data_IF_559950606036
#
_entry.id   IF_559950606036
#
_cell.length_a   1.000
_cell.length_b   1.000
_cell.length_c   1.000
_cell.angle_alpha   90.00
_cell.angle_beta   90.00
_cell.angle_gamma   90.00
#
_symmetry.space_group_name_H-M   'P 1'
#
loop_
_entity.id
_entity.type
_entity.pdbx_description
1 polymer ?
#
# COMPACT_ATOMS: atom_id res chain seq x y z
N UNK A 1 20.21 46.72 -9.29
CA UNK A 1 20.83 45.33 -9.78
C UNK A 1 21.08 44.40 -8.72
N UNK A 2 20.62 44.89 -7.36
CA UNK A 2 20.99 43.78 -6.23
C UNK A 2 19.33 42.91 -5.87
N UNK A 3 18.76 43.34 -6.36
CA UNK A 3 17.41 42.75 -6.37
C UNK A 3 17.44 41.42 -7.48
N UNK A 4 17.65 41.94 -8.81
CA UNK A 4 17.66 40.41 -9.46
C UNK A 4 18.50 38.57 -8.53
N UNK A 5 20.11 39.36 -8.22
CA UNK A 5 20.29 38.15 -7.89
C UNK A 5 19.38 37.30 -6.44
N UNK A 6 19.13 38.65 -5.79
CA UNK A 6 18.19 37.61 -4.90
C UNK A 6 17.36 37.46 -5.59
N UNK A 7 16.39 37.70 -6.26
CA UNK A 7 15.59 36.76 -7.17
C UNK A 7 16.07 35.52 -7.93
N UNK A 8 17.36 35.55 -8.40
CA UNK A 8 17.68 34.38 -9.04
C UNK A 8 18.32 33.10 -7.75
N UNK A 9 18.60 33.50 -6.69
CA UNK A 9 19.11 32.93 -5.79
C UNK A 9 17.86 31.87 -5.27
N UNK A 10 16.53 32.85 -4.98
CA UNK A 10 15.43 32.04 -4.47
C UNK A 10 14.96 31.14 -5.21
N UNK A 11 14.73 31.39 -6.63
CA UNK A 11 14.61 30.53 -7.82
C UNK A 11 14.98 29.12 -7.54
N UNK A 12 16.83 29.23 -7.70
CA UNK A 12 17.64 28.02 -7.79
C UNK A 12 17.33 27.38 -6.58
N UNK A 13 17.13 28.39 -5.12
CA UNK A 13 16.93 27.44 -3.79
C UNK A 13 15.62 26.49 -4.35
N UNK A 14 14.64 27.56 -4.28
CA UNK A 14 13.30 26.27 -4.77
C UNK A 14 13.12 25.04 -5.19
N UNK A 15 13.53 25.58 -6.78
CA UNK A 15 13.97 24.19 -7.65
C UNK A 15 15.07 23.27 -7.32
N UNK A 16 16.15 23.18 -6.53
CA UNK A 16 16.86 22.90 -5.43
C UNK A 16 15.78 21.96 -4.56
N UNK A 17 15.50 22.43 -3.92
CA UNK A 17 14.62 21.69 -2.71
C UNK A 17 13.20 20.97 -3.17
N UNK A 18 13.56 21.16 -4.27
CA UNK A 18 12.01 20.49 -5.52
C UNK A 18 12.12 19.59 -5.50
N UNK A 19 13.61 19.32 -6.51
CA UNK A 19 14.18 18.83 -7.06
C UNK A 19 14.96 17.36 -6.11
N UNK A 20 15.54 18.12 -4.84
CA UNK A 20 15.76 17.12 -3.69
C UNK A 20 14.39 16.01 -3.04
N UNK A 21 13.02 16.99 -2.76
CA UNK A 21 12.17 15.96 -2.50
C UNK A 21 11.66 15.35 -3.35
N UNK A 22 12.23 15.17 -4.55
CA UNK A 22 11.39 14.55 -5.39
C UNK A 22 12.28 13.05 -5.35
N UNK A 23 13.58 13.30 -5.46
CA UNK A 23 14.76 12.28 -5.36
C UNK A 23 14.40 11.63 -4.14
N UNK A 24 13.71 12.05 -3.31
CA UNK A 24 13.90 11.58 -1.89
C UNK A 24 12.96 10.62 -1.97
N UNK A 25 11.60 11.05 -2.69
CA UNK A 25 10.35 10.47 -2.58
C UNK A 25 10.19 9.26 -3.70
N UNK A 26 11.54 9.38 -4.68
CA UNK A 26 12.02 7.95 -5.71
C UNK A 26 12.79 7.15 -4.98
N UNK A 27 13.87 7.87 -3.99
CA UNK A 27 14.57 7.06 -3.41
C UNK A 27 13.59 6.05 -2.40
N UNK A 28 12.53 6.32 -1.92
CA UNK A 28 11.82 5.35 -0.85
C UNK A 28 10.67 4.60 -1.79
N UNK A 29 10.13 4.95 -3.11
CA UNK A 29 9.69 4.22 -3.74
C UNK A 29 10.99 2.70 -3.97
N UNK A 30 12.16 3.09 -4.46
CA UNK A 30 12.86 1.99 -4.66
C UNK A 30 13.14 0.98 -3.97
N UNK A 31 13.48 1.68 -2.62
CA UNK A 31 13.76 0.76 -1.23
C UNK A 31 12.43 0.10 -1.28
N UNK A 32 10.94 0.33 -1.64
CA UNK A 32 10.12 -0.16 -1.42
C UNK A 32 9.60 -1.43 -2.20
N UNK A 33 10.35 -1.93 -3.27
CA UNK A 33 10.05 -2.75 -4.33
C UNK A 33 10.60 -4.21 -3.63
N UNK A 34 9.53 -4.99 -3.42
CA UNK A 34 9.39 -6.69 -3.15
C UNK A 34 10.42 -7.39 -4.00
N UNK A 35 11.40 -8.30 -3.02
CA UNK A 35 12.26 -8.76 -3.27
C UNK A 35 11.39 -10.32 -3.74
N UNK A 36 11.03 -10.20 -5.45
CA UNK A 36 10.36 -11.20 -6.34
C UNK A 36 11.80 -12.29 -6.56
N UNK A 37 11.79 -13.34 -5.43
CA UNK A 37 12.02 -14.63 -5.36
C UNK A 37 11.32 -15.20 -6.39
N UNK A 38 12.42 -16.17 -7.12
CA UNK A 38 10.94 -16.50 -8.81
C UNK A 38 10.77 -17.76 -8.49
N UNK A 39 9.61 -18.02 -8.47
CA UNK A 39 9.65 -19.74 -8.85
C UNK A 39 9.77 -21.27 -8.82
N UNK A 40 9.09 -21.62 -8.04
CA UNK A 40 8.80 -23.08 -8.24
C UNK A 40 6.78 -23.25 -8.58
N UNK A 41 6.54 -24.43 -8.76
CA UNK A 41 5.55 -24.89 -9.43
C UNK A 41 4.73 -26.15 -8.91
N UNK A 42 3.58 -25.79 -7.90
CA UNK A 42 2.40 -27.27 -7.62
C UNK A 42 2.11 -27.35 -6.12
N UNK A 43 2.61 -28.68 -5.42
CA UNK A 43 1.78 -28.97 -4.36
C UNK A 43 2.19 -29.34 -3.13
N UNK A 44 1.94 -28.79 -1.48
CA UNK A 44 2.67 -29.80 -0.78
C UNK A 44 1.49 -30.37 -0.70
N UNK A 45 1.97 -31.86 0.33
CA UNK A 45 1.58 -32.67 1.71
C UNK A 45 2.24 -32.92 2.42
N UNK A 46 1.87 -32.66 3.92
CA UNK A 46 2.42 -33.25 5.32
C UNK A 46 3.20 -34.54 5.62
N UNK A 47 3.56 -34.46 6.58
CA UNK A 47 4.77 -35.09 7.40
C UNK A 47 6.16 -34.95 7.41
N UNK A 48 6.58 -34.95 8.84
CA UNK A 48 6.70 -35.75 10.06
C UNK A 48 7.99 -36.46 9.61
N UNK A 49 8.84 -36.38 10.75
CA UNK A 49 9.91 -37.68 10.49
C UNK A 49 9.74 -38.25 11.71
N UNK A 50 9.58 -39.57 10.77
CA UNK A 50 9.72 -41.00 11.58
C UNK A 50 11.11 -41.84 10.78
N UNK A 51 11.79 -42.58 11.38
CA UNK A 51 13.14 -43.19 10.23
C UNK A 51 11.84 -44.62 9.84
N UNK A 52 12.23 -44.36 8.23
CA UNK A 52 12.48 -45.65 7.63
C UNK A 52 12.36 -45.66 6.16
N UNK A 53 13.37 -46.31 5.19
CA UNK A 53 13.78 -46.61 4.40
C UNK A 53 13.09 -46.03 2.76
N UNK A 54 14.28 -45.40 1.86
CA UNK A 54 14.11 -45.43 0.61
C UNK A 54 12.85 -46.08 -0.36
N UNK A 55 12.20 -44.45 -0.58
CA UNK A 55 12.22 -44.45 -2.47
C UNK A 55 11.83 -43.00 -3.13
N UNK A 56 11.96 -42.48 -3.91
CA UNK A 56 11.44 -41.66 -4.88
C UNK A 56 10.01 -40.99 -5.31
N UNK A 57 9.82 -39.97 -4.70
CA UNK A 57 9.03 -39.46 -5.94
C UNK A 57 8.28 -38.03 -5.37
N UNK A 58 7.90 -36.57 -6.62
CA UNK A 58 7.78 -35.52 -6.28
C UNK A 58 6.33 -35.26 -6.05
N UNK A 59 6.23 -34.11 -5.09
CA UNK A 59 5.38 -32.99 -4.77
C UNK A 59 5.70 -31.76 -4.21
N UNK A 60 5.03 -30.65 -5.36
CA UNK A 60 6.15 -29.44 -5.42
C UNK A 60 5.35 -28.51 -4.49
N UNK A 61 5.60 -26.95 -5.19
CA UNK A 61 5.23 -26.24 -3.19
C UNK A 61 3.67 -25.75 -3.59
N UNK A 62 3.25 -25.71 -2.27
CA UNK A 62 1.99 -25.22 -2.28
C UNK A 62 2.07 -23.85 -1.66
N UNK A 63 1.73 -22.82 -2.55
CA UNK A 63 1.35 -21.33 -2.27
C UNK A 63 0.18 -21.10 -1.13
N UNK A 64 0.70 -20.93 -0.06
CA UNK A 64 0.27 -20.46 1.54
C UNK A 64 -0.48 -19.61 1.42
N UNK A 65 -2.04 -19.79 0.58
CA UNK A 65 -2.71 -18.18 0.79
C UNK A 65 -2.86 -17.69 2.32
N UNK A 66 -2.01 -17.00 3.25
CA UNK A 66 -1.88 -16.80 4.22
C UNK A 66 -2.94 -15.50 4.50
N UNK A 67 -4.76 -16.43 4.62
CA UNK A 67 -5.64 -15.43 5.20
C UNK A 67 -5.36 -14.73 5.94
N UNK A 68 -5.65 -13.12 6.03
CA UNK A 68 -5.01 -12.45 7.30
C UNK A 68 -5.76 -12.74 8.50
N UNK A 69 -4.78 -12.81 9.51
CA UNK A 69 -5.79 -13.18 11.06
C UNK A 69 -6.73 -12.97 11.85
N UNK A 70 -7.30 -11.64 10.89
CA UNK A 70 -8.89 -10.86 11.73
C UNK A 70 -9.66 -10.99 10.52
N UNK A 71 -10.63 -11.21 10.64
CA UNK A 71 -11.71 -11.60 9.16
C UNK A 71 -12.04 -9.96 8.75
N UNK A 72 -11.93 -9.81 7.89
CA UNK A 72 -12.35 -8.59 6.74
C UNK A 72 -13.40 -7.56 7.87
N UNK A 73 -12.58 -6.20 8.03
CA UNK A 73 -14.23 -5.46 8.43
C UNK A 73 -14.19 -4.61 7.31
N UNK A 74 -15.85 -4.52 7.45
CA UNK A 74 -16.47 -3.74 6.55
C UNK A 74 -17.07 -2.47 7.33
N UNK A 75 -16.50 -1.44 6.48
CA UNK A 75 -17.14 0.11 7.08
C UNK A 75 -18.02 0.76 5.86
N UNK A 76 -19.45 1.08 6.20
CA UNK A 76 -20.43 1.32 5.12
C UNK A 76 -20.37 2.91 6.09
N UNK A 77 -20.44 3.89 4.93
CA UNK A 77 -20.36 5.41 4.97
C UNK A 77 -21.27 6.06 3.94
N UNK A 78 -22.37 5.90 4.19
CA UNK A 78 -23.36 6.70 3.69
C UNK A 78 -22.76 8.09 3.77
N UNK A 79 -23.03 9.34 3.08
CA UNK A 79 -22.31 10.73 2.66
C UNK A 79 -23.07 11.53 1.52
N UNK A 80 -23.32 12.16 1.60
CA UNK A 80 -24.14 13.30 0.69
C UNK A 80 -23.18 14.52 0.55
N UNK A 81 -23.69 15.44 -0.79
CA UNK A 81 -22.85 16.88 -0.91
C UNK A 81 -23.23 18.29 0.25
N UNK A 82 -21.63 18.62 0.96
CA UNK A 82 -22.13 19.56 1.86
C UNK A 82 -20.43 19.98 1.71
N UNK A 83 -20.19 21.04 2.00
CA UNK A 83 -19.01 22.08 2.17
C UNK A 83 -18.29 21.60 2.96
N UNK A 84 -18.60 20.87 4.32
CA UNK A 84 -17.96 20.13 5.13
C UNK A 84 -17.47 18.25 4.68
N UNK A 85 -18.15 17.88 3.66
CA UNK A 85 -17.99 16.45 3.44
C UNK A 85 -16.58 15.93 3.45
N UNK A 86 -15.74 15.92 2.78
CA UNK A 86 -14.84 16.73 1.94
C UNK A 86 -13.63 16.34 3.88
N UNK A 87 -13.74 17.69 4.60
CA UNK A 87 -13.22 17.77 5.94
C UNK A 87 -13.41 16.28 6.41
N UNK A 88 -14.59 16.26 6.68
CA UNK A 88 -14.82 14.87 7.45
C UNK A 88 -14.70 13.43 6.95
N UNK A 89 -14.97 12.98 5.82
CA UNK A 89 -14.24 11.99 4.84
C UNK A 89 -12.57 11.80 5.31
N UNK A 90 -12.23 13.13 5.10
CA UNK A 90 -10.67 13.22 4.84
C UNK A 90 -10.37 12.92 6.86
N UNK A 91 -11.10 13.51 7.29
CA UNK A 91 -10.91 12.64 8.87
C UNK A 91 -11.11 11.75 9.41
N UNK A 92 -12.09 10.96 8.46
CA UNK A 92 -12.63 9.96 9.15
C UNK A 92 -11.08 8.71 8.08
N UNK A 93 -11.29 8.63 6.84
CA UNK A 93 -10.29 8.40 6.13
C UNK A 93 -8.97 8.22 6.78
N UNK A 94 -8.16 9.50 7.72
CA UNK A 94 -7.05 9.34 8.75
C UNK A 94 -7.32 8.17 9.72
N UNK A 95 -8.31 8.25 10.46
CA UNK A 95 -8.80 7.33 11.10
C UNK A 95 -8.66 5.50 11.06
N UNK A 96 -9.17 5.89 9.56
CA UNK A 96 -9.40 3.96 9.45
C UNK A 96 -7.64 3.49 8.92
N UNK A 97 -7.46 4.35 8.09
CA UNK A 97 -6.30 4.07 7.73
C UNK A 97 -5.01 3.19 8.61
N UNK A 98 -5.26 3.64 9.98
CA UNK A 98 -4.45 2.49 10.99
C UNK A 98 -5.17 1.23 11.26
N UNK A 99 -5.96 1.24 10.54
CA UNK A 99 -7.00 -0.50 10.81
C UNK A 99 -6.75 -1.21 9.57
N UNK A 100 -6.12 -2.62 10.20
CA UNK A 100 -6.22 -3.55 9.51
C UNK A 100 -6.56 -4.61 8.70
N UNK A 101 -6.99 -4.82 7.33
CA UNK A 101 -7.87 -5.67 6.77
C UNK A 101 -9.22 -5.20 6.95
N UNK A 102 -9.18 -4.05 6.77
CA UNK A 102 -10.68 -3.30 6.51
C UNK A 102 -10.72 -3.06 4.97
N UNK A 103 -12.29 -2.51 4.57
CA UNK A 103 -13.19 -2.35 3.26
C UNK A 103 -13.47 -1.05 3.42
N UNK A 104 -13.76 -0.20 2.86
CA UNK A 104 -14.17 1.39 3.66
C UNK A 104 -15.21 1.37 2.00
N UNK A 105 -16.66 1.40 2.05
CA UNK A 105 -17.84 1.42 1.55
C UNK A 105 -18.28 2.86 1.33
N UNK A 106 -17.96 3.57 0.58
CA UNK A 106 -18.69 5.30 0.80
C UNK A 106 -19.38 5.20 -0.50
N UNK A 107 -20.77 5.48 0.43
CA UNK A 107 -21.74 5.59 -1.21
C UNK A 107 -22.48 6.83 -0.89
N UNK A 108 -22.42 7.93 -2.04
CA UNK A 108 -23.29 9.43 -1.88
C UNK A 108 -24.56 8.91 -2.13
N UNK A 109 -25.07 9.56 -1.68
CA UNK A 109 -26.36 10.08 -1.99
C UNK A 109 -26.11 11.37 -2.86
N UNK A 110 -26.44 11.22 -3.90
CA UNK A 110 -26.27 12.14 -4.86
C UNK A 110 -27.39 12.09 -5.99
N UNK A 111 -28.04 12.83 -6.64
CA UNK A 111 -28.83 12.50 -8.21
C UNK A 111 -27.83 12.29 -9.31
N UNK A 112 -28.13 10.66 -9.84
CA UNK A 112 -27.26 10.69 -10.89
C UNK A 112 -27.41 11.31 -12.21
N UNK A 113 -26.35 12.25 -12.12
CA UNK A 113 -26.13 13.45 -12.94
C UNK A 113 -25.57 12.46 -14.87
#
# INVERSE_FOLDING_TARGET
MRTFTKMYLMICLSTACIFLYQYQLSRARLISQPLHQQEADGQIQQQKASDFDVSTTTNPPVAISEKPPFPPLYIITPTFRRPEQLAELTRLGYTLKHVPNLLWLVIEDAEHA
#
